data_IF_976445316706
#
_entry.id   IF_976445316706
#
_cell.length_a   1.000
_cell.length_b   1.000
_cell.length_c   1.000
_cell.angle_alpha   90.00
_cell.angle_beta   90.00
_cell.angle_gamma   90.00
#
_symmetry.space_group_name_H-M   'P 1'
#
loop_
_entity.id
_entity.type
_entity.pdbx_description
1 polymer ?
#
# COMPACT_ATOMS: atom_id res chain seq x y z
N UNK A 1 20.98 -2.54 -9.19
CA UNK A 1 19.71 -2.79 -9.59
C UNK A 1 18.42 -4.27 -9.07
N UNK A 2 19.34 -5.29 -8.54
CA UNK A 2 18.63 -6.82 -8.05
C UNK A 2 17.75 -6.27 -7.15
N UNK A 3 17.60 -5.01 -6.28
CA UNK A 3 16.78 -4.55 -5.39
C UNK A 3 15.23 -5.04 -5.79
N UNK A 4 14.87 -4.02 -7.13
CA UNK A 4 14.10 -3.47 -7.33
C UNK A 4 13.59 -4.70 -7.77
N UNK A 5 14.04 -5.70 -8.56
CA UNK A 5 13.58 -7.30 -9.21
C UNK A 5 12.90 -7.81 -7.75
N UNK A 6 13.59 -7.89 -6.63
CA UNK A 6 13.14 -8.71 -5.55
C UNK A 6 11.37 -7.85 -5.09
N UNK A 7 11.68 -6.59 -4.89
CA UNK A 7 10.50 -5.58 -4.32
C UNK A 7 9.24 -6.03 -5.44
N UNK A 8 9.39 -6.05 -7.22
CA UNK A 8 8.87 -6.44 -8.17
C UNK A 8 7.80 -7.66 -7.50
N UNK A 9 8.92 -8.71 -7.43
CA UNK A 9 8.33 -9.89 -7.17
C UNK A 9 7.26 -10.17 -6.16
N UNK A 10 7.55 -9.50 -5.01
CA UNK A 10 6.69 -9.19 -3.61
C UNK A 10 5.94 -8.70 -4.09
N UNK A 11 5.36 -7.99 -4.88
CA UNK A 11 4.22 -6.92 -5.21
C UNK A 11 3.45 -7.21 -5.92
N UNK A 12 4.01 -8.32 -7.15
CA UNK A 12 3.36 -8.78 -8.28
C UNK A 12 2.64 -10.24 -7.62
N UNK A 13 3.52 -10.88 -6.39
CA UNK A 13 2.93 -12.06 -5.91
C UNK A 13 1.57 -11.63 -5.21
N UNK A 14 1.52 -10.67 -4.44
CA UNK A 14 0.14 -9.80 -3.60
C UNK A 14 -0.80 -9.40 -4.77
N UNK A 15 -0.35 -8.71 -5.87
CA UNK A 15 -1.38 -8.42 -6.77
C UNK A 15 -2.20 -9.51 -7.50
N UNK A 16 -1.75 -10.32 -7.79
CA UNK A 16 -1.96 -12.40 -8.16
C UNK A 16 -3.09 -12.83 -7.40
N UNK A 17 -2.36 -12.69 -5.91
CA UNK A 17 -3.24 -13.14 -4.62
C UNK A 17 -4.36 -12.34 -4.48
N UNK A 18 -4.17 -11.08 -4.81
CA UNK A 18 -5.54 -10.27 -4.30
C UNK A 18 -6.55 -10.47 -5.33
N UNK A 19 -6.24 -10.69 -6.84
CA UNK A 19 -7.05 -10.65 -8.17
C UNK A 19 -7.97 -9.75 -8.10
N UNK A 20 -7.97 -8.18 -7.95
CA UNK A 20 -8.35 -7.14 -8.06
C UNK A 20 -8.65 -6.63 -9.39
N UNK A 21 -9.77 -6.21 -9.16
CA UNK A 21 -9.60 -5.06 -10.88
C UNK A 21 -8.37 -4.10 -10.94
N UNK A 22 -8.58 -3.46 -9.80
CA UNK A 22 -7.48 -2.64 -9.98
C UNK A 22 -6.60 -2.32 -8.46
N UNK A 23 -5.55 -1.92 -8.06
CA UNK A 23 -5.14 -1.57 -6.95
C UNK A 23 -4.07 -0.90 -6.98
N UNK A 24 -4.08 0.17 -6.14
CA UNK A 24 -3.39 1.27 -5.97
C UNK A 24 -2.00 0.50 -5.01
N UNK A 25 -0.90 0.66 -5.27
CA UNK A 25 0.56 0.07 -4.14
C UNK A 25 1.05 1.91 -3.75
N UNK A 26 1.32 1.89 -2.41
CA UNK A 26 1.28 2.85 -1.78
C UNK A 26 3.36 2.68 -1.89
N UNK A 27 4.14 3.45 -2.31
CA UNK A 27 5.63 3.27 -1.92
C UNK A 27 6.45 4.41 -1.28
N UNK A 28 7.24 4.43 -0.75
CA UNK A 28 7.55 5.19 -0.12
C UNK A 28 8.94 4.99 0.21
N UNK A 29 9.99 5.86 0.41
CA UNK A 29 11.54 5.67 0.66
C UNK A 29 12.78 6.29 -0.66
N UNK A 30 13.41 6.81 0.00
CA UNK A 30 14.53 7.10 -0.40
C UNK A 30 15.38 6.69 -1.33
N UNK A 31 15.03 5.07 -1.73
CA UNK A 31 15.59 4.60 -3.15
C UNK A 31 14.53 4.89 -3.97
N UNK A 32 13.22 4.61 -3.99
CA UNK A 32 12.26 5.00 -5.22
C UNK A 32 12.06 6.77 -5.23
N UNK A 33 12.36 7.32 -4.31
CA UNK A 33 12.92 9.04 -4.22
C UNK A 33 14.03 9.51 -5.28
N UNK A 34 15.07 8.61 -5.27
CA UNK A 34 16.28 9.84 -5.59
C UNK A 34 16.86 9.41 -6.64
N UNK A 35 16.76 7.83 -6.67
CA UNK A 35 16.97 6.77 -7.68
C UNK A 35 16.59 6.73 -9.12
N UNK A 36 17.51 7.51 -9.97
CA UNK A 36 16.74 7.81 -11.36
C UNK A 36 16.20 6.68 -11.92
N UNK A 37 16.73 5.81 -11.97
CA UNK A 37 16.13 3.88 -12.53
C UNK A 37 15.38 3.23 -12.28
N UNK A 38 15.08 3.74 -10.51
CA UNK A 38 14.45 2.42 -9.73
C UNK A 38 13.17 2.34 -9.70
N UNK A 39 12.15 3.51 -10.16
CA UNK A 39 10.78 3.13 -10.30
C UNK A 39 10.13 3.08 -11.64
N UNK A 40 11.32 3.10 -12.63
CA UNK A 40 10.71 2.47 -13.94
C UNK A 40 11.21 0.91 -13.83
N UNK A 41 12.43 0.57 -13.27
CA UNK A 41 12.66 -0.72 -12.95
C UNK A 41 11.65 -1.86 -12.29
N UNK A 42 11.21 -1.11 -11.13
CA UNK A 42 9.89 -1.08 -10.33
C UNK A 42 9.02 -1.70 -10.82
N UNK A 43 8.25 -0.74 -12.09
CA UNK A 43 6.92 -0.99 -12.62
C UNK A 43 7.26 -1.97 -13.79
N UNK A 44 8.25 -2.23 -14.82
CA UNK A 44 8.62 -2.70 -15.87
C UNK A 44 8.69 -4.14 -15.01
N UNK A 45 9.35 -4.61 -14.18
CA UNK A 45 9.33 -6.08 -14.00
C UNK A 45 8.10 -6.45 -12.99
N UNK A 46 7.34 -5.81 -12.24
CA UNK A 46 6.31 -5.44 -11.55
C UNK A 46 5.05 -6.57 -12.97
N UNK A 47 4.91 -5.51 -13.90
CA UNK A 47 4.32 -5.58 -15.42
C UNK A 47 4.61 -7.01 -16.27
N UNK A 48 5.73 -7.43 -15.97
CA UNK A 48 6.52 -8.77 -16.54
C UNK A 48 5.97 -9.55 -15.51
N UNK A 49 5.12 -9.65 -14.27
CA UNK A 49 5.21 -10.72 -13.14
C UNK A 49 3.64 -10.84 -13.06
N UNK A 50 3.09 -9.39 -13.17
CA UNK A 50 1.47 -9.87 -12.74
C UNK A 50 0.61 -10.32 -13.91
N UNK A 51 -0.56 -11.02 -14.04
CA UNK A 51 -1.33 -11.05 -14.70
C UNK A 51 -2.09 -10.42 -15.59
N UNK A 52 -2.49 -10.56 -16.77
CA UNK A 52 -2.81 -9.74 -18.02
C UNK A 52 -4.06 -8.85 -17.39
N UNK A 53 -4.65 -9.61 -17.14
CA UNK A 53 -6.40 -9.19 -16.44
C UNK A 53 -6.16 -8.28 -15.37
N UNK A 54 -5.15 -7.81 -14.82
CA UNK A 54 -5.12 -7.10 -13.12
C UNK A 54 -4.41 -5.47 -13.64
N UNK A 55 -4.87 -4.37 -13.19
CA UNK A 55 -4.36 -3.24 -13.29
C UNK A 55 -3.83 -2.73 -11.67
N UNK A 56 -2.57 -1.76 -11.81
CA UNK A 56 -2.30 -1.52 -10.73
C UNK A 56 -1.42 0.00 -11.05
N UNK A 57 -1.43 0.57 -10.10
CA UNK A 57 -0.68 1.85 -10.08
C UNK A 57 0.16 1.72 -9.05
N UNK A 58 1.56 2.59 -9.09
CA UNK A 58 2.28 3.29 -7.62
C UNK A 58 2.18 4.55 -7.34
N UNK A 59 1.55 4.72 -6.25
CA UNK A 59 1.72 5.99 -5.88
C UNK A 59 2.92 6.15 -4.72
N UNK A 60 3.66 7.29 -4.75
CA UNK A 60 4.86 7.48 -3.99
C UNK A 60 3.49 8.56 -2.95
N UNK A 61 4.02 8.31 -1.35
CA UNK A 61 3.48 8.41 -0.22
C UNK A 61 3.85 9.57 0.03
N UNK A 62 3.58 10.83 0.14
CA UNK A 62 4.73 12.13 0.59
C UNK A 62 5.00 11.97 2.44
N UNK A 63 3.41 11.37 3.25
CA UNK A 63 3.69 11.10 4.78
C UNK A 63 2.30 10.60 5.27
N UNK A 64 2.37 8.98 4.46
CA UNK A 64 1.92 7.66 4.32
C UNK A 64 1.89 7.69 6.37
N UNK A 65 2.80 7.48 6.65
CA UNK A 65 2.74 6.93 7.81
C UNK A 65 2.09 7.94 9.23
N UNK A 66 2.55 8.90 9.23
CA UNK A 66 1.76 10.15 10.26
C UNK A 66 0.63 10.39 9.99
N UNK A 67 -0.41 10.12 8.63
CA UNK A 67 -1.89 10.85 8.31
C UNK A 67 -2.57 9.14 8.69
N UNK A 68 -1.74 8.02 8.37
CA UNK A 68 -2.62 6.91 8.62
C UNK A 68 -2.75 6.49 9.95
N UNK A 69 -1.52 7.04 10.72
CA UNK A 69 -1.64 6.55 11.94
C UNK A 69 -2.55 7.07 12.48
N UNK A 70 -2.35 8.63 12.31
CA UNK A 70 -3.80 9.32 13.15
C UNK A 70 -5.20 9.07 12.80
N UNK A 71 -5.19 8.22 11.77
CA UNK A 71 -6.56 8.09 11.14
C UNK A 71 -6.80 6.31 12.08
N UNK A 72 -6.19 5.87 11.75
CA UNK A 72 -6.27 4.57 12.67
C UNK A 72 -6.74 5.09 14.29
N UNK A 73 -5.91 6.30 14.83
CA UNK A 73 -6.10 6.29 16.60
C UNK A 73 -7.80 6.89 16.43
N UNK A 74 -8.44 7.80 15.75
CA UNK A 74 -9.00 8.45 15.77
C UNK A 74 -10.27 7.52 15.58
N UNK A 75 -10.34 6.65 14.43
CA UNK A 75 -11.49 5.59 14.58
C UNK A 75 -10.97 4.37 15.80
N UNK A 76 -9.83 3.97 16.15
CA UNK A 76 -10.25 3.71 17.67
C UNK A 76 -10.44 4.06 18.68
N UNK A 77 -10.14 5.62 19.46
CA UNK A 77 -10.56 6.31 19.96
C UNK A 77 -12.26 6.63 19.80
N UNK A 78 -12.85 6.38 19.13
CA UNK A 78 -14.59 6.87 18.43
C UNK A 78 -14.96 5.13 18.92
N UNK A 79 -14.25 4.14 18.19
CA UNK A 79 -14.82 2.77 18.72
C UNK A 79 -14.76 2.71 19.97
N UNK A 80 -13.60 2.76 20.78
CA UNK A 80 -13.58 2.65 22.40
C UNK A 80 -14.86 3.68 22.83
N UNK A 81 -15.15 4.61 22.77
CA UNK A 81 -16.17 5.77 22.65
C UNK A 81 -17.64 5.20 22.55
N UNK A 82 -17.96 4.67 21.99
CA UNK A 82 -19.27 3.92 21.54
C UNK A 82 -19.37 2.11 22.14
N UNK A 83 -18.53 1.66 22.31
CA UNK A 83 -17.97 0.80 23.16
C UNK A 83 -18.41 1.00 24.82
N UNK A 84 -17.66 1.99 25.27
CA UNK A 84 -18.49 2.79 26.66
C UNK A 84 -18.87 3.36 26.64
N UNK A 85 -19.87 3.90 26.18
CA UNK A 85 -20.84 4.16 26.40
C UNK A 85 -22.16 3.36 25.58
N UNK A 86 -22.81 2.16 26.28
CA UNK A 86 -23.38 1.17 26.71
C UNK A 86 -24.15 2.51 28.12
N UNK A 87 -24.89 3.05 27.71
CA UNK A 87 -25.67 3.67 28.66
C UNK A 87 -26.70 2.25 29.40
N UNK A 88 -26.64 1.74 30.67
CA UNK A 88 -27.29 1.00 31.44
C UNK A 88 -28.15 1.79 31.16
N UNK A 89 -29.15 0.51 29.97
CA UNK A 89 -30.75 1.42 29.95
C UNK A 89 -31.58 0.18 30.38
N UNK A 90 -31.83 0.44 31.37
CA UNK A 90 -33.10 -0.36 32.13
C UNK A 90 -33.02 -1.81 32.71
#
# INVERSE_FOLDING_TARGET
MRAAYLCAAGIATLLNRMRKPFVTVGVDGSVYRFHPNFPRLLDEKIGHLVDESLEYQLMLSEDGSGRGAALVAAVASRINRESGARPCAN
#
